data_IF_799028632006
#
_entry.id   IF_799028632006
#
_cell.length_a   1.000
_cell.length_b   1.000
_cell.length_c   1.000
_cell.angle_alpha   90.00
_cell.angle_beta   90.00
_cell.angle_gamma   90.00
#
_symmetry.space_group_name_H-M   'P 1'
#
loop_
_entity.id
_entity.type
_entity.pdbx_description
1 polymer ?
#
# COMPACT_ATOMS: atom_id res chain seq x y z
N UNK A 1 30.67 -22.47 -16.38
CA UNK A 1 31.42 -21.19 -16.09
C UNK A 1 30.84 -20.01 -16.92
N UNK A 2 30.41 -19.54 -17.22
CA UNK A 2 29.90 -18.10 -17.41
C UNK A 2 31.15 -16.97 -17.47
N UNK A 3 31.60 -16.77 -18.59
CA UNK A 3 32.44 -15.47 -18.16
C UNK A 3 31.96 -13.99 -18.02
N UNK A 4 31.72 -13.91 -16.78
CA UNK A 4 31.24 -12.70 -15.87
C UNK A 4 31.97 -11.29 -16.85
N UNK A 5 31.23 -10.76 -17.52
CA UNK A 5 31.79 -9.55 -18.48
C UNK A 5 31.66 -8.19 -17.13
N UNK A 6 33.07 -7.26 -17.09
CA UNK A 6 32.82 -6.10 -16.59
C UNK A 6 32.67 -5.14 -17.24
N UNK A 7 31.19 -4.65 -17.31
CA UNK A 7 30.48 -2.97 -18.15
C UNK A 7 30.98 -2.15 -17.71
N UNK A 8 31.01 -1.00 -18.25
CA UNK A 8 30.75 0.28 -17.44
C UNK A 8 29.87 0.53 -16.64
N UNK A 9 28.72 0.22 -16.51
CA UNK A 9 27.52 0.33 -15.59
C UNK A 9 28.09 -0.23 -14.23
N UNK A 10 28.66 -1.24 -14.29
CA UNK A 10 29.46 -2.13 -13.32
C UNK A 10 30.53 -1.18 -12.25
N UNK A 11 31.38 -0.83 -13.38
CA UNK A 11 32.35 -0.32 -12.80
C UNK A 11 32.01 1.42 -12.36
N UNK A 12 30.79 2.04 -12.65
CA UNK A 12 30.65 3.32 -12.42
C UNK A 12 29.69 2.79 -10.99
N UNK A 13 28.59 1.68 -11.09
CA UNK A 13 28.27 1.04 -9.47
C UNK A 13 29.21 0.68 -8.49
N UNK A 14 30.21 0.50 -8.64
CA UNK A 14 31.35 0.24 -7.85
C UNK A 14 32.13 1.28 -6.95
N UNK A 15 32.18 2.25 -7.94
CA UNK A 15 32.61 3.81 -7.02
C UNK A 15 31.10 4.13 -5.96
N UNK A 16 30.10 4.19 -6.67
CA UNK A 16 28.87 4.65 -6.08
C UNK A 16 28.28 3.69 -4.91
N UNK A 17 28.16 2.47 -4.66
CA UNK A 17 27.91 1.27 -4.20
C UNK A 17 28.54 0.42 -4.79
N UNK A 18 29.48 -1.05 -3.63
CA UNK A 18 30.59 -2.02 -4.24
C UNK A 18 29.53 -2.99 -4.13
N UNK A 19 27.88 -3.16 -2.94
CA UNK A 19 27.34 -4.16 -3.36
C UNK A 19 25.97 -4.30 -4.19
N UNK A 20 25.56 -2.53 -4.70
CA UNK A 20 25.18 -3.05 -6.73
C UNK A 20 25.84 -3.51 -7.63
N UNK A 21 27.21 -3.30 -7.55
CA UNK A 21 28.14 -3.58 -8.82
C UNK A 21 28.25 -5.07 -8.36
N UNK A 22 28.27 -5.88 -7.01
CA UNK A 22 28.33 -7.13 -6.73
C UNK A 22 27.47 -8.18 -7.19
N UNK A 23 25.65 -7.25 -7.18
CA UNK A 23 24.48 -7.66 -7.40
C UNK A 23 24.67 -7.50 -9.17
N UNK A 24 25.07 -6.15 -9.69
CA UNK A 24 25.02 -6.46 -10.91
C UNK A 24 25.68 -7.03 -12.40
N UNK A 25 27.17 -7.81 -11.25
CA UNK A 25 28.26 -8.75 -12.20
C UNK A 25 27.40 -9.88 -11.57
N UNK A 26 27.01 -10.32 -10.78
CA UNK A 26 26.30 -11.71 -10.25
C UNK A 26 24.93 -11.74 -10.49
N UNK A 27 24.26 -11.60 -10.79
CA UNK A 27 22.73 -11.61 -10.49
C UNK A 27 22.48 -11.73 -12.75
N UNK A 28 23.05 -12.94 -13.23
CA UNK A 28 22.49 -13.43 -14.93
C UNK A 28 20.96 -13.95 -14.21
N UNK A 29 20.67 -14.26 -13.00
CA UNK A 29 19.14 -15.05 -12.38
C UNK A 29 18.09 -13.84 -12.48
N UNK A 30 17.24 -13.74 -12.95
CA UNK A 30 16.12 -13.24 -12.98
C UNK A 30 15.73 -13.91 -11.61
N UNK A 31 16.14 -12.85 -10.35
CA UNK A 31 15.99 -13.15 -8.93
C UNK A 31 13.86 -13.45 -9.29
N UNK A 32 13.88 -14.83 -8.63
CA UNK A 32 12.79 -15.44 -8.02
C UNK A 32 12.34 -13.88 -7.73
N UNK A 33 10.97 -13.57 -7.88
CA UNK A 33 9.97 -12.86 -7.33
C UNK A 33 10.28 -12.75 -5.87
N UNK A 34 10.96 -12.39 -4.83
CA UNK A 34 10.49 -12.20 -3.08
C UNK A 34 9.12 -12.79 -2.51
N UNK A 35 9.37 -13.76 -1.93
CA UNK A 35 7.71 -14.81 -1.56
C UNK A 35 6.91 -13.21 -0.92
N UNK A 36 7.79 -12.25 -0.11
CA UNK A 36 7.36 -11.56 0.62
C UNK A 36 6.22 -10.34 -0.33
N UNK A 37 6.64 -10.17 -1.72
CA UNK A 37 5.36 -9.98 -2.79
C UNK A 37 4.33 -10.40 -2.74
N UNK A 38 4.19 -12.01 -2.62
CA UNK A 38 3.00 -12.37 -2.69
C UNK A 38 2.14 -12.38 -1.14
N UNK A 39 2.74 -12.61 -0.69
CA UNK A 39 2.03 -12.16 1.34
C UNK A 39 1.54 -10.83 0.86
N UNK A 40 1.90 -9.77 0.84
CA UNK A 40 1.85 -8.72 0.64
C UNK A 40 0.07 -8.57 -0.36
N UNK A 41 0.14 -9.25 -1.35
CA UNK A 41 -1.23 -9.37 -2.37
C UNK A 41 -2.02 -10.28 -1.71
N UNK A 42 -1.44 -10.60 -0.70
CA UNK A 42 -2.47 -11.89 0.11
C UNK A 42 -3.53 -11.18 1.49
N UNK A 43 -2.28 -10.31 1.64
CA UNK A 43 -2.72 -9.40 2.72
C UNK A 43 -3.89 -8.28 2.39
N UNK A 44 -3.49 -7.72 1.47
CA UNK A 44 -4.72 -6.99 0.57
C UNK A 44 -5.76 -7.44 0.13
N UNK A 45 -5.84 -8.33 -0.15
CA UNK A 45 -7.03 -9.53 -0.84
C UNK A 45 -7.72 -9.46 0.93
N UNK A 46 -7.06 -9.83 1.92
CA UNK A 46 -7.85 -10.48 3.48
C UNK A 46 -8.51 -8.87 3.93
N UNK A 47 -7.61 -7.29 3.81
CA UNK A 47 -8.12 -6.18 3.92
C UNK A 47 -9.18 -5.87 3.12
N UNK A 48 -8.85 -6.11 2.00
CA UNK A 48 -10.28 -5.66 1.19
C UNK A 48 -11.57 -6.63 1.64
N UNK A 49 -11.32 -8.03 1.86
CA UNK A 49 -12.77 -8.76 2.69
C UNK A 49 -13.09 -8.21 3.63
N UNK A 50 -12.13 -7.73 4.85
CA UNK A 50 -12.86 -7.00 5.95
C UNK A 50 -12.90 -5.99 5.95
N UNK A 51 -12.28 -5.02 5.09
CA UNK A 51 -13.60 -3.67 4.37
C UNK A 51 -14.53 -3.76 4.30
N UNK A 52 -15.04 -4.63 3.14
CA UNK A 52 -15.68 -5.05 2.53
C UNK A 52 -17.91 -5.51 3.21
N UNK A 53 -17.00 -6.62 4.28
CA UNK A 53 -17.71 -7.04 5.61
C UNK A 53 -18.24 -5.97 6.50
N UNK A 54 -17.39 -5.07 6.77
CA UNK A 54 -17.44 -4.02 7.87
C UNK A 54 -18.57 -3.43 7.57
N UNK A 55 -18.09 -2.91 6.25
CA UNK A 55 -19.46 -1.53 5.39
C UNK A 55 -20.61 -2.38 5.16
N UNK A 56 -20.80 -3.60 5.06
CA UNK A 56 -22.18 -4.45 4.90
C UNK A 56 -22.96 -3.99 6.37
N UNK A 57 -22.08 -4.71 7.11
CA UNK A 57 -22.73 -4.49 8.52
C UNK A 57 -23.37 -3.28 8.91
N UNK A 58 -22.13 -2.11 8.99
CA UNK A 58 -22.95 -0.92 9.27
C UNK A 58 -23.82 -0.61 8.22
N UNK A 59 -24.42 -0.59 7.22
CA UNK A 59 -25.27 -0.40 6.36
C UNK A 59 -26.34 -1.25 6.62
N UNK A 60 -26.39 -2.76 7.41
CA UNK A 60 -27.42 -3.42 8.01
C UNK A 60 -27.79 -2.90 8.65
N UNK A 61 -27.44 -2.62 9.56
CA UNK A 61 -27.68 -1.51 11.63
C UNK A 61 -28.14 -0.36 10.99
N UNK A 62 -28.05 0.24 9.92
CA UNK A 62 -28.42 2.01 9.70
C UNK A 62 -29.88 1.10 9.13
N UNK A 63 -30.06 0.64 8.16
CA UNK A 63 -30.96 -0.01 7.75
C UNK A 63 -32.09 -0.59 8.80
N UNK A 64 -31.41 -0.81 10.01
CA UNK A 64 -32.55 -1.71 10.86
C UNK A 64 -33.10 -0.85 11.98
N UNK A 65 -32.48 0.58 12.15
CA UNK A 65 -32.44 1.41 13.35
C UNK A 65 -32.22 3.20 12.42
N UNK A 66 -33.35 3.33 11.98
CA UNK A 66 -33.34 4.67 11.41
C UNK A 66 -33.38 6.22 11.91
N UNK A 67 -33.59 6.00 13.42
CA UNK A 67 -33.55 6.71 14.27
C UNK A 67 -32.14 7.26 14.79
N UNK A 68 -30.86 6.87 13.75
CA UNK A 68 -29.87 7.64 14.02
C UNK A 68 -29.64 8.39 12.87
N UNK A 69 -29.83 9.24 12.13
CA UNK A 69 -30.33 10.17 11.50
C UNK A 69 -30.39 11.73 11.89
N UNK A 70 -31.89 11.69 13.15
CA UNK A 70 -31.98 12.43 12.97
C UNK A 70 -31.33 13.78 13.83
N UNK A 71 -30.10 13.14 14.60
CA UNK A 71 -29.72 13.97 15.51
C UNK A 71 -28.33 15.20 14.94
N UNK A 72 -28.17 15.18 13.63
CA UNK A 72 -27.19 16.02 13.23
C UNK A 72 -28.36 17.75 12.24
N UNK A 73 -28.90 17.43 12.30
CA UNK A 73 -29.78 18.63 11.90
C UNK A 73 -29.71 19.93 12.97
N UNK A 74 -29.36 19.85 14.26
CA UNK A 74 -29.75 21.41 15.22
C UNK A 74 -27.99 21.72 15.51
N UNK A 75 -27.08 22.42 14.73
CA UNK A 75 -26.15 23.28 15.00
C UNK A 75 -27.10 24.45 13.87
N UNK A 76 -27.37 24.92 14.75
CA UNK A 76 -27.79 26.62 14.29
C UNK A 76 -26.93 27.46 14.97
N UNK A 77 -25.58 27.67 13.97
CA UNK A 77 -24.91 28.72 13.98
C UNK A 77 -25.96 30.12 13.63
N UNK A 78 -25.83 30.91 15.22
CA UNK A 78 -26.01 32.32 15.42
C UNK A 78 -24.61 32.85 14.94
N UNK A 79 -24.97 33.37 13.95
CA UNK A 79 -24.04 34.69 13.25
C UNK A 79 -24.48 35.70 14.34
N UNK A 80 -23.40 36.29 15.15
CA UNK A 80 -23.48 37.27 15.70
C UNK A 80 -22.78 38.65 15.24
N UNK A 81 -23.99 39.08 14.11
CA UNK A 81 -23.32 40.41 13.82
C UNK A 81 -23.16 41.12 14.26
N UNK A 82 -21.80 42.09 14.18
CA UNK A 82 -21.14 42.79 14.84
C UNK A 82 -21.18 44.18 14.25
N UNK A 83 -21.82 45.17 14.61
CA UNK A 83 -21.67 46.50 14.27
C UNK A 83 -22.44 47.37 15.41
#
# INVERSE_FOLDING_TARGET
MQKKRITFEIVVAYSQCPQKAFFLLCTDEQGTPHEYRDMLDQQKDRNGQITSTHLKYISNLLAKSPCILEMTSSVKVKHHDTS
#
